data_IF_236153188945
#
_entry.id   IF_236153188945
#
_cell.length_a   1.000
_cell.length_b   1.000
_cell.length_c   1.000
_cell.angle_alpha   90.00
_cell.angle_beta   90.00
_cell.angle_gamma   90.00
#
_symmetry.space_group_name_H-M   'P 1'
#
loop_
_entity.id
_entity.type
_entity.pdbx_description
1 polymer ?
#
# COMPACT_ATOMS: atom_id res chain seq x y z
N UNK A 1 -4.37 11.75 5.97
CA UNK A 1 -3.19 11.99 4.99
C UNK A 1 -3.48 11.06 3.40
N UNK A 2 -3.79 9.89 4.07
CA UNK A 2 -3.54 8.80 3.23
C UNK A 2 -4.72 8.62 2.48
N UNK A 3 -5.89 9.32 1.87
CA UNK A 3 -6.58 9.61 1.07
C UNK A 3 -6.57 10.42 -0.31
N UNK A 4 -5.67 11.36 -0.40
CA UNK A 4 -5.06 12.48 -1.38
C UNK A 4 -4.09 11.40 -2.15
N UNK A 5 -3.61 10.80 -1.12
CA UNK A 5 -2.12 9.82 -2.18
C UNK A 5 -2.62 8.59 -3.16
N UNK A 6 -3.48 7.85 -1.94
CA UNK A 6 -4.82 7.28 -2.65
C UNK A 6 -5.29 7.38 -3.55
N UNK A 7 -5.86 8.90 -3.33
CA UNK A 7 -6.61 9.10 -4.82
C UNK A 7 -5.52 9.73 -6.02
N UNK A 8 -4.19 10.19 -5.65
CA UNK A 8 -3.59 9.92 -6.60
C UNK A 8 -2.62 8.69 -7.52
N UNK A 9 -2.91 7.47 -6.78
CA UNK A 9 -2.59 6.47 -7.25
C UNK A 9 -3.36 5.58 -8.24
N UNK A 10 -4.74 5.85 -7.73
CA UNK A 10 -6.34 5.33 -8.82
C UNK A 10 -6.53 6.47 -9.63
N UNK A 11 -5.80 7.84 -10.04
CA UNK A 11 -5.73 8.55 -11.23
C UNK A 11 -4.76 8.14 -11.49
N UNK A 12 -3.00 7.73 -11.13
CA UNK A 12 -2.40 7.19 -12.41
C UNK A 12 -2.68 6.12 -13.31
N UNK A 13 -2.99 5.17 -12.17
CA UNK A 13 -3.74 3.46 -12.23
C UNK A 13 -4.92 3.69 -13.69
N UNK A 14 -5.87 4.17 -13.40
CA UNK A 14 -7.40 4.54 -14.27
C UNK A 14 -6.44 5.28 -15.59
N UNK A 15 -5.72 6.19 -15.67
CA UNK A 15 -5.09 6.50 -17.11
C UNK A 15 -4.29 5.64 -17.56
N UNK A 16 -3.70 4.64 -16.74
CA UNK A 16 -2.49 3.47 -17.42
C UNK A 16 -3.70 2.53 -17.96
N UNK A 17 -4.72 2.06 -17.62
CA UNK A 17 -5.90 1.26 -17.45
C UNK A 17 -6.38 1.71 -19.29
N UNK A 18 -6.45 3.34 -19.55
CA UNK A 18 -7.27 3.91 -20.63
C UNK A 18 -6.40 4.05 -21.86
N UNK A 19 -5.34 4.51 -21.20
CA UNK A 19 -3.99 5.37 -22.32
C UNK A 19 -2.31 3.98 -22.33
N UNK A 20 -2.62 3.12 -21.49
CA UNK A 20 -1.55 2.38 -21.20
C UNK A 20 -0.22 3.01 -20.40
N UNK A 21 0.86 2.21 -20.36
CA UNK A 21 2.00 3.06 -19.69
C UNK A 21 2.78 4.42 -20.66
N UNK A 22 2.64 5.32 -20.17
CA UNK A 22 3.16 6.22 -20.98
C UNK A 22 5.24 6.35 -21.27
N UNK A 23 5.59 6.19 -22.26
CA UNK A 23 7.03 5.96 -22.16
C UNK A 23 7.90 4.42 -22.17
N UNK A 24 8.47 4.94 -20.95
CA UNK A 24 9.35 4.08 -19.88
C UNK A 24 8.84 3.68 -18.70
N UNK A 25 7.66 4.32 -18.32
CA UNK A 25 7.05 4.09 -16.75
C UNK A 25 7.03 2.74 -16.83
N UNK A 26 7.11 2.32 -15.55
CA UNK A 26 6.83 1.04 -14.94
C UNK A 26 6.61 1.19 -13.73
N UNK A 27 6.08 0.47 -12.81
CA UNK A 27 5.90 0.80 -11.44
C UNK A 27 5.96 -0.63 -10.63
N UNK A 28 6.70 -0.65 -9.34
CA UNK A 28 6.73 -1.14 -8.56
C UNK A 28 5.84 -0.84 -7.49
N UNK A 29 4.99 -1.58 -7.25
CA UNK A 29 3.83 -1.82 -5.97
C UNK A 29 4.23 -3.01 -5.23
N UNK A 30 4.47 -2.38 -3.82
CA UNK A 30 4.62 -3.42 -2.71
C UNK A 30 3.21 -3.19 -1.58
N UNK A 31 2.43 -4.69 -1.75
CA UNK A 31 1.52 -4.70 -0.84
C UNK A 31 1.34 -5.73 0.29
N UNK A 32 0.52 -5.41 1.14
CA UNK A 32 0.19 -6.61 2.37
C UNK A 32 -0.49 -7.80 1.66
N UNK A 33 -0.35 -8.74 1.70
CA UNK A 33 -0.34 -10.65 0.65
C UNK A 33 -1.34 -10.79 2.14
N UNK A 34 -1.46 -10.17 3.09
CA UNK A 34 -2.46 -11.16 4.22
C UNK A 34 -3.38 -9.73 4.52
N UNK A 35 -3.78 -8.63 3.95
CA UNK A 35 -5.07 -8.51 4.22
C UNK A 35 -5.87 -8.43 3.44
N UNK A 36 -7.03 -8.86 4.51
CA UNK A 36 -8.26 -9.40 4.22
C UNK A 36 -9.44 -9.27 2.63
N UNK A 37 -8.86 -8.00 2.46
CA UNK A 37 -9.53 -7.60 1.14
C UNK A 37 -8.76 -8.36 0.02
N UNK A 38 -7.41 -8.60 -0.03
CA UNK A 38 -6.40 -8.74 -0.82
C UNK A 38 -7.27 -10.19 -1.45
N UNK A 39 -7.03 -10.25 -3.13
CA UNK A 39 -7.66 -12.01 -3.72
C UNK A 39 -6.45 -11.54 -4.40
N UNK A 40 -5.83 -13.10 -4.35
CA UNK A 40 -4.69 -13.62 -4.43
C UNK A 40 -4.71 -15.20 -4.81
N UNK A 41 -4.33 -15.42 -5.61
CA UNK A 41 -4.07 -17.44 -5.74
C UNK A 41 -3.56 -17.82 -4.60
N UNK A 42 -4.07 -18.84 -3.89
CA UNK A 42 -3.19 -19.33 -2.46
C UNK A 42 -1.68 -19.90 -2.50
N UNK A 43 -1.38 -20.22 -3.78
CA UNK A 43 0.09 -20.49 -3.69
C UNK A 43 0.95 -19.65 -4.20
N UNK A 44 0.42 -18.48 -4.39
CA UNK A 44 0.91 -17.06 -4.49
C UNK A 44 1.16 -16.53 -2.89
N UNK A 45 0.12 -16.84 -2.57
CA UNK A 45 0.03 -16.17 -0.70
C UNK A 45 0.97 -17.02 -0.18
N UNK A 46 1.28 -18.31 0.20
CA UNK A 46 2.06 -19.18 0.55
C UNK A 46 3.42 -19.34 0.05
N UNK A 47 3.44 -18.99 -1.11
CA UNK A 47 5.20 -18.29 -1.88
C UNK A 47 5.64 -17.20 -1.24
N UNK A 48 4.98 -16.08 -1.11
CA UNK A 48 4.95 -14.56 -0.93
C UNK A 48 4.71 -14.26 0.24
N UNK A 49 4.86 -14.94 1.38
CA UNK A 49 3.62 -14.26 2.41
C UNK A 49 4.13 -13.21 3.54
N UNK A 50 3.13 -12.48 4.06
CA UNK A 50 3.07 -11.02 4.49
C UNK A 50 3.56 -10.03 2.76
N UNK A 51 4.34 -9.96 2.28
CA UNK A 51 4.21 -8.55 1.31
C UNK A 51 4.60 -8.77 -0.03
N UNK A 52 3.74 -8.57 -0.87
CA UNK A 52 4.51 -9.13 -2.44
C UNK A 52 4.96 -7.72 -3.05
N UNK A 53 5.73 -7.86 -3.93
CA UNK A 53 5.57 -6.59 -4.67
C UNK A 53 5.67 -7.01 -6.56
N UNK A 54 4.68 -6.52 -6.94
CA UNK A 54 4.06 -6.57 -8.34
C UNK A 54 4.66 -5.44 -9.45
N UNK A 55 5.29 -5.93 -10.36
CA UNK A 55 5.80 -4.78 -11.74
C UNK A 55 4.56 -5.08 -12.71
N UNK A 56 4.03 -3.76 -13.08
CA UNK A 56 3.33 -3.12 -13.98
C UNK A 56 4.52 -2.54 -15.12
N UNK A 57 4.75 -3.12 -15.98
CA UNK A 57 5.63 -2.55 -17.22
C UNK A 57 5.06 -3.29 -18.45
N UNK A 58 6.32 -4.44 -18.98
CA UNK A 58 6.08 -4.82 -20.62
C UNK A 58 4.60 -6.02 -20.75
N UNK A 59 4.38 -6.17 -19.76
CA UNK A 59 2.79 -7.05 -20.05
C UNK A 59 2.55 -7.11 -18.53
N UNK A 60 0.99 -6.55 -18.51
CA UNK A 60 0.17 -6.94 -17.88
C UNK A 60 -1.24 -6.85 -18.76
N UNK A 61 -2.60 -7.61 -18.18
CA UNK A 61 -3.61 -7.61 -18.95
C UNK A 61 -4.84 -7.38 -17.68
N UNK A 62 -5.89 -7.11 -18.51
CA UNK A 62 -7.39 -6.67 -17.25
C UNK A 62 -7.18 -5.90 -16.33
N UNK A 63 -6.80 -5.01 -16.41
CA UNK A 63 -6.34 -3.68 -15.37
C UNK A 63 -7.85 -2.84 -14.98
N UNK A 64 -8.06 -3.34 -14.10
CA UNK A 64 -9.36 -2.31 -14.10
C UNK A 64 -8.92 -1.85 -12.39
N UNK A 65 -9.76 -0.18 -12.28
CA UNK A 65 -9.73 0.39 -11.53
C UNK A 65 -10.87 1.14 -10.67
N UNK A 66 -11.04 0.91 -9.27
CA UNK A 66 -12.44 1.12 -8.59
C UNK A 66 -12.22 2.06 -8.17
N UNK A 67 -13.16 2.23 -6.82
CA UNK A 67 -12.92 3.06 -6.01
C UNK A 67 -12.24 2.64 -4.80
N UNK A 68 -12.08 1.61 -4.37
CA UNK A 68 -11.55 0.64 -3.27
C UNK A 68 -10.06 0.08 -3.39
N UNK A 69 -9.66 -0.12 -5.12
CA UNK A 69 -8.92 -1.23 -5.25
C UNK A 69 -8.41 -0.81 -6.72
N UNK A 70 -7.42 -1.94 -7.10
CA UNK A 70 -7.63 -2.64 -8.60
C UNK A 70 -7.28 -4.42 -8.84
N UNK A 71 -7.61 -4.21 -10.26
CA UNK A 71 -7.14 -5.92 -9.76
C UNK A 71 -6.40 -6.00 -11.38
N UNK A 72 -5.84 -6.52 -11.78
CA UNK A 72 -4.67 -7.05 -13.07
C UNK A 72 -4.19 -8.25 -13.01
N UNK A 73 -4.39 -8.96 -14.26
CA UNK A 73 -3.62 -10.04 -14.74
C UNK A 73 -2.21 -9.58 -15.04
N UNK A 74 -1.49 -10.80 -14.53
CA UNK A 74 -0.06 -10.76 -14.24
C UNK A 74 0.88 -12.23 -14.43
N UNK A 75 1.44 -12.35 -15.36
CA UNK A 75 2.42 -13.87 -15.90
C UNK A 75 3.51 -14.02 -14.75
N UNK A 76 3.21 -15.49 -14.16
CA UNK A 76 3.61 -15.81 -12.88
C UNK A 76 4.03 -17.26 -13.53
N UNK A 77 5.23 -17.07 -14.31
CA UNK A 77 6.01 -18.57 -14.83
C UNK A 77 5.02 -19.09 -16.03
N UNK A 78 4.70 -18.18 -16.82
CA UNK A 78 3.70 -19.05 -17.97
C UNK A 78 2.40 -18.96 -17.47
N UNK A 79 1.84 -18.47 -16.29
CA UNK A 79 0.32 -18.86 -15.89
C UNK A 79 0.05 -17.15 -15.55
N UNK A 80 -1.30 -17.05 -16.78
CA UNK A 80 -1.36 -15.62 -15.73
C UNK A 80 -2.54 -15.61 -14.94
N UNK A 81 -2.28 -14.92 -13.72
CA UNK A 81 -2.97 -14.73 -12.21
C UNK A 81 -3.89 -13.57 -12.51
N UNK A 82 -5.01 -13.66 -12.02
CA UNK A 82 -5.47 -12.12 -11.73
C UNK A 82 -5.67 -12.15 -10.43
N UNK A 83 -5.27 -10.78 -10.03
CA UNK A 83 -4.76 -10.17 -8.27
C UNK A 83 -5.79 -8.95 -8.19
N UNK A 84 -6.30 -8.65 -7.38
CA UNK A 84 -6.96 -7.74 -6.79
C UNK A 84 -6.40 -7.16 -5.27
N UNK A 85 -5.99 -5.89 -5.80
CA UNK A 85 -5.13 -5.03 -4.72
C UNK A 85 -6.18 -3.60 -3.93
N UNK A 86 -6.47 -3.63 -2.91
CA UNK A 86 -7.00 -2.92 -2.49
C UNK A 86 -6.18 -1.79 -2.19
N UNK A 87 -6.59 -0.26 -2.34
CA UNK A 87 -5.73 0.39 -1.92
C UNK A 87 -4.90 1.08 -0.44
N UNK A 88 -6.26 0.32 0.45
CA UNK A 88 -5.70 0.10 1.80
C UNK A 88 -3.81 -0.85 2.03
N UNK A 89 -4.20 -1.92 1.23
CA UNK A 89 -3.14 -2.81 1.37
C UNK A 89 -1.88 -2.44 0.62
N UNK A 90 -1.77 -1.24 0.09
CA UNK A 90 -0.60 -0.97 -0.38
C UNK A 90 0.66 -0.36 0.06
N UNK A 91 1.85 -0.96 0.36
CA UNK A 91 2.67 -0.48 1.57
C UNK A 91 3.97 0.36 0.67
N UNK A 92 4.22 0.10 -1.01
CA UNK A 92 4.89 1.40 -1.64
C UNK A 92 4.25 0.95 -3.02
N UNK A 93 4.30 2.01 -3.08
CA UNK A 93 4.45 2.49 -4.91
C UNK A 93 5.90 3.28 -5.58
N UNK A 94 6.70 2.67 -6.39
CA UNK A 94 7.63 3.04 -7.10
C UNK A 94 7.82 3.88 -8.47
N UNK A 95 7.58 4.45 -9.11
CA UNK A 95 8.65 4.44 -9.91
C UNK A 95 9.97 5.35 -10.43
N UNK A 96 10.74 4.30 -11.00
CA UNK A 96 12.27 4.70 -11.12
C UNK A 96 12.36 5.66 -12.18
N UNK A 97 11.31 5.43 -13.37
CA UNK A 97 11.67 6.65 -14.42
C UNK A 97 11.96 8.15 -14.33
N UNK A 98 11.33 8.43 -13.05
CA UNK A 98 10.96 9.96 -13.12
C UNK A 98 11.32 9.80 -10.94
N UNK A 99 12.13 8.48 -10.66
CA UNK A 99 13.09 8.87 -9.27
C UNK A 99 11.56 9.30 -8.47
N UNK A 100 10.44 8.58 -8.23
CA UNK A 100 9.08 8.92 -7.78
C UNK A 100 8.98 7.99 -6.77
N UNK A 101 8.88 7.80 -5.71
CA UNK A 101 8.40 7.20 -4.67
C UNK A 101 7.32 7.06 -3.92
N UNK A 102 6.16 6.80 -3.18
CA UNK A 102 5.49 6.87 -2.16
C UNK A 102 5.57 5.84 -1.17
N UNK A 103 6.08 5.49 -0.07
CA UNK A 103 5.73 4.63 1.28
C UNK A 103 4.52 4.79 2.34
N UNK A 104 4.14 3.65 2.10
CA UNK A 104 2.61 3.93 3.24
C UNK A 104 3.30 3.40 4.69
N UNK A 105 2.83 4.21 5.69
CA UNK A 105 3.22 3.57 6.76
C UNK A 105 1.88 2.91 7.62
N UNK A 106 1.85 1.36 6.98
CA UNK A 106 0.99 0.87 8.35
C UNK A 106 0.82 1.20 9.66
N UNK A 107 0.13 2.07 10.04
CA UNK A 107 0.49 2.02 11.68
C UNK A 107 -0.58 1.23 12.27
N UNK A 108 0.14 -0.54 12.33
CA UNK A 108 -0.96 -1.13 13.08
C UNK A 108 -1.21 -0.60 14.42
N UNK A 109 -2.31 0.02 13.95
CA UNK A 109 -3.45 0.39 15.07
C UNK A 109 -3.96 -1.27 15.65
N UNK A 110 -2.94 -1.61 16.84
CA UNK A 110 -2.87 -1.74 18.09
C UNK A 110 -4.37 -1.42 18.90
N UNK A 111 -5.41 -1.34 17.98
CA UNK A 111 -6.96 -1.16 18.82
C UNK A 111 -6.85 -2.85 19.62
N UNK A 112 -6.00 -3.24 20.23
CA UNK A 112 -6.61 -3.63 21.50
C UNK A 112 -8.12 -3.47 21.63
N UNK A 113 -8.85 -3.84 21.49
CA UNK A 113 -10.54 -3.45 22.34
C UNK A 113 -10.54 -4.27 23.48
N UNK A 114 -9.71 -4.47 24.60
CA UNK A 114 -10.02 -4.72 25.20
C UNK A 114 -11.07 -3.78 25.85
N UNK A 115 -12.19 -4.33 25.37
CA UNK A 115 -13.58 -4.37 26.77
C UNK A 115 -13.05 -4.71 28.13
N UNK A 116 -12.83 -4.00 28.64
CA UNK A 116 -12.95 -3.89 30.16
C UNK A 116 -13.53 -2.82 30.31
N UNK A 117 -15.38 -3.56 30.65
CA UNK A 117 -16.09 -2.72 31.56
C UNK A 117 -16.15 -2.35 32.99
N UNK A 118 -15.43 -1.50 33.57
CA UNK A 118 -14.79 -1.33 34.67
C UNK A 118 -15.74 0.37 35.16
N UNK A 119 -16.65 0.40 35.66
CA UNK A 119 -17.29 1.58 36.16
C UNK A 119 -16.24 2.35 36.90
N UNK A 120 -15.76 3.41 36.50
CA UNK A 120 -14.59 4.64 37.23
C UNK A 120 -15.80 5.08 38.48
N UNK A 121 -14.73 4.81 39.69
CA UNK A 121 -15.07 6.04 40.51
C UNK A 121 -14.55 7.17 40.47
N UNK A 122 -14.59 8.34 40.77
CA UNK A 122 -14.14 9.56 40.28
C UNK A 122 -13.02 9.98 41.47
N UNK A 123 -11.63 10.64 41.08
CA UNK A 123 -11.05 11.44 41.59
C UNK A 123 -10.35 11.98 41.32
N UNK A 124 -10.39 13.66 41.52
CA UNK A 124 -9.43 14.61 41.38
C UNK A 124 -8.13 14.98 40.76
N UNK A 125 -7.66 15.50 39.61
CA UNK A 125 -6.56 16.42 39.40
C UNK A 125 -5.53 15.59 39.75
N UNK A 126 -4.75 16.63 38.59
CA UNK A 126 -3.07 17.37 38.17
C UNK A 126 -3.15 17.53 36.41
N UNK A 127 -2.85 19.09 36.26
CA UNK A 127 -2.01 19.18 35.20
C UNK A 127 -0.95 18.54 34.81
N UNK A 128 -0.58 18.08 33.57
CA UNK A 128 1.16 18.02 32.47
C UNK A 128 0.75 18.09 31.04
N UNK A 129 1.14 18.65 30.37
CA UNK A 129 1.57 19.29 29.20
C UNK A 129 1.76 18.22 27.72
N UNK A 130 1.34 18.96 26.61
CA UNK A 130 1.37 18.07 25.15
C UNK A 130 2.68 17.42 24.75
N UNK A 131 3.09 16.40 24.64
CA UNK A 131 4.29 15.70 24.24
C UNK A 131 3.63 15.92 22.39
N UNK A 132 5.11 16.51 21.80
CA UNK A 132 5.29 16.78 20.80
C UNK A 132 5.20 15.42 19.95
N UNK A 133 4.56 16.20 18.68
CA UNK A 133 4.49 14.60 17.47
C UNK A 133 6.08 14.62 16.78
N UNK A 134 6.63 13.71 16.63
CA UNK A 134 7.56 13.74 16.16
C UNK A 134 7.49 13.98 14.27
N UNK A 135 8.33 14.76 13.79
CA UNK A 135 8.29 15.02 12.47
C UNK A 135 8.41 14.27 11.28
N UNK A 136 8.32 13.79 10.45
CA UNK A 136 7.99 13.14 9.24
C UNK A 136 9.94 13.03 8.64
N UNK A 137 10.24 11.85 8.64
CA UNK A 137 11.60 11.36 8.03
C UNK A 137 11.64 11.63 6.86
N UNK A 138 11.94 12.99 6.24
CA UNK A 138 12.43 12.71 4.51
C UNK A 138 13.48 11.84 4.12
N UNK A 139 13.77 10.79 4.09
CA UNK A 139 15.55 9.91 3.56
C UNK A 139 15.63 9.86 2.44
N UNK A 140 16.80 10.87 2.22
CA UNK A 140 17.49 11.23 0.98
C UNK A 140 18.16 9.64 0.28
N UNK A 141 18.17 9.69 -0.51
CA UNK A 141 19.08 7.96 -0.68
C UNK A 141 20.26 7.80 -1.25
N UNK A 142 21.17 8.78 -0.67
CA UNK A 142 22.60 9.32 -0.49
C UNK A 142 23.34 8.11 0.38
N UNK A 143 22.49 7.54 1.30
CA UNK A 143 23.28 6.67 2.28
C UNK A 143 23.40 4.96 2.23
N UNK A 144 22.85 4.85 1.09
CA UNK A 144 23.14 3.17 0.55
C UNK A 144 24.33 3.07 -0.39
N UNK A 145 25.43 3.83 -0.31
CA UNK A 145 26.77 3.80 -1.28
C UNK A 145 27.70 3.18 -0.70
N UNK A 146 27.53 1.87 -0.66
CA UNK A 146 29.26 1.88 0.07
C UNK A 146 29.64 1.30 -1.34
#
# INVERSE_FOLDING_TARGET
MHEAMRGLIQKVLARVADEGLPGQHHFFITFDTMHPDVELADWLSDRYPGEMTIVLEHWFDALTVTDEGFSVTLNFGDNPEPIYIPYDAIRTFVDPSVEFGLRFETQEDDFDDEDDDDEAPMVEMAEEEPKPRKEAEVVSLDQFRK
#
